data_IF_858532060526
#
_entry.id   IF_858532060526
#
_cell.length_a   1.000
_cell.length_b   1.000
_cell.length_c   1.000
_cell.angle_alpha   90.00
_cell.angle_beta   90.00
_cell.angle_gamma   90.00
#
_symmetry.space_group_name_H-M   'P 1'
#
loop_
_entity.id
_entity.type
_entity.pdbx_description
1 polymer ?
#
# COMPACT_ATOMS: atom_id res chain seq x y z
N UNK A 1 -6.54 -10.21 17.74
CA UNK A 1 -5.41 -9.61 16.42
C UNK A 1 -5.56 -8.30 17.34
N UNK A 2 -4.18 -7.28 16.49
CA UNK A 2 -4.23 -6.14 17.20
C UNK A 2 -5.25 -4.90 16.52
N UNK A 3 -5.42 -5.97 15.14
CA UNK A 3 -6.46 -5.17 14.01
C UNK A 3 -8.05 -5.52 14.18
N UNK A 4 -8.26 -5.73 15.64
CA UNK A 4 -9.21 -6.21 16.25
C UNK A 4 -9.88 -4.08 16.69
N UNK A 5 -8.92 -3.65 17.32
CA UNK A 5 -8.76 -2.60 17.84
C UNK A 5 -8.89 -1.40 16.59
N UNK A 6 -8.66 -1.85 15.28
CA UNK A 6 -9.52 -1.00 14.38
C UNK A 6 -10.38 -0.20 13.87
N UNK A 7 -10.20 1.45 14.14
CA UNK A 7 -11.61 1.97 14.15
C UNK A 7 -12.45 1.80 13.59
N UNK A 8 -12.36 1.29 11.83
CA UNK A 8 -12.88 1.07 10.88
C UNK A 8 -12.12 0.43 10.26
N UNK A 9 -12.00 -0.87 9.29
CA UNK A 9 -11.82 -1.38 8.13
C UNK A 9 -12.08 -1.36 6.85
N UNK A 10 -11.59 -1.20 5.25
CA UNK A 10 -12.28 -1.63 4.18
C UNK A 10 -12.10 -2.97 3.93
N UNK A 11 -13.14 -3.11 2.49
CA UNK A 11 -12.50 -3.58 1.75
C UNK A 11 -11.81 -3.21 0.37
N UNK A 12 -10.77 -3.49 -0.30
CA UNK A 12 -10.18 -2.86 -1.45
C UNK A 12 -11.39 -2.12 -2.38
N UNK A 13 -12.55 -2.45 -2.84
CA UNK A 13 -13.26 -1.38 -3.19
C UNK A 13 -14.09 -0.40 -2.28
N UNK A 14 -14.16 -0.67 -0.91
CA UNK A 14 -14.40 0.12 -0.21
C UNK A 14 -13.40 1.58 -0.32
N UNK A 15 -12.42 1.23 -0.11
CA UNK A 15 -10.80 1.95 0.15
C UNK A 15 -10.68 2.74 -1.28
N UNK A 16 -10.94 2.52 -2.39
CA UNK A 16 -11.69 2.73 -3.37
C UNK A 16 -12.55 3.86 -3.43
N UNK A 17 -13.57 3.87 -3.12
CA UNK A 17 -15.10 4.45 -2.97
C UNK A 17 -14.18 5.97 -1.94
N UNK A 18 -13.77 5.09 -0.82
CA UNK A 18 -13.42 6.15 0.45
C UNK A 18 -12.27 7.11 -0.17
N UNK A 19 -11.83 7.17 -0.90
CA UNK A 19 -10.63 7.99 -1.89
C UNK A 19 -11.14 8.54 -2.82
N UNK A 20 -12.21 7.75 -3.90
CA UNK A 20 -13.16 8.95 -4.32
C UNK A 20 -13.57 10.14 -3.58
N UNK A 21 -14.39 9.34 -2.87
CA UNK A 21 -15.03 10.71 -1.83
C UNK A 21 -13.54 11.75 -0.90
N UNK A 22 -13.02 11.08 -0.92
CA UNK A 22 -11.76 11.89 -0.08
C UNK A 22 -11.41 13.52 -1.60
N UNK A 23 -11.26 12.75 -2.54
CA UNK A 23 -11.01 13.62 -3.60
C UNK A 23 -11.90 14.79 -3.96
N UNK A 24 -13.49 14.11 -3.94
CA UNK A 24 -14.38 14.92 -4.13
C UNK A 24 -14.75 15.94 -2.76
N UNK A 25 -14.45 15.73 -1.41
CA UNK A 25 -14.62 16.43 -0.46
C UNK A 25 -13.08 17.56 -0.40
N UNK A 26 -12.05 17.34 -0.16
CA UNK A 26 -10.86 18.12 -0.70
C UNK A 26 -11.10 19.19 -2.01
N UNK A 27 -12.23 18.73 -3.04
CA UNK A 27 -12.48 19.37 -4.17
C UNK A 27 -13.27 20.50 -3.73
N UNK A 28 -14.56 20.30 -2.88
CA UNK A 28 -15.82 20.97 -2.27
C UNK A 28 -15.49 22.08 -1.24
N UNK A 29 -14.85 21.46 -0.27
CA UNK A 29 -14.58 21.83 0.42
C UNK A 29 -12.67 22.31 1.30
N UNK A 30 -12.18 22.96 0.45
CA UNK A 30 -10.69 23.13 0.58
C UNK A 30 -10.36 23.48 1.94
N UNK A 31 -11.58 24.22 2.56
CA UNK A 31 -11.18 25.21 4.14
C UNK A 31 -10.39 23.71 4.86
N UNK A 32 -11.14 22.46 4.74
CA UNK A 32 -10.80 21.47 5.64
C UNK A 32 -9.68 20.71 5.66
N UNK A 33 -8.24 21.44 4.35
CA UNK A 33 -7.47 20.52 4.03
C UNK A 33 -6.57 20.83 4.92
N UNK A 34 -6.14 20.11 5.99
CA UNK A 34 -5.13 20.44 6.58
C UNK A 34 -3.45 20.58 6.18
N UNK A 35 -3.52 19.65 5.16
CA UNK A 35 -2.08 20.08 4.08
C UNK A 35 -2.46 20.11 2.35
N UNK A 36 -2.43 21.35 1.76
CA UNK A 36 -2.80 21.00 0.78
C UNK A 36 -2.24 19.75 -0.20
N UNK A 37 -0.89 19.50 0.17
CA UNK A 37 0.03 18.38 -0.90
C UNK A 37 -0.98 16.87 -0.03
N UNK A 38 -1.51 16.91 0.83
CA UNK A 38 -2.30 15.13 0.89
C UNK A 38 -3.59 15.59 -0.17
N UNK A 39 -4.39 16.94 -0.24
CA UNK A 39 -5.54 16.94 -1.25
C UNK A 39 -4.54 16.59 -2.53
N UNK A 40 -3.43 16.83 -2.54
CA UNK A 40 -3.19 17.04 -4.52
C UNK A 40 -2.56 15.43 -4.57
N UNK A 41 -2.08 14.94 -3.39
CA UNK A 41 -1.39 13.31 -3.59
C UNK A 41 -2.80 12.53 -3.37
N UNK A 42 -3.61 12.82 -3.02
CA UNK A 42 -5.00 11.83 -3.24
C UNK A 42 -5.64 11.72 -4.06
N UNK A 43 -5.45 12.83 -4.90
CA UNK A 43 -6.22 13.12 -6.68
C UNK A 43 -5.19 12.28 -7.40
N UNK A 44 -4.03 12.69 -7.17
CA UNK A 44 -3.15 12.16 -8.24
C UNK A 44 -3.02 10.62 -7.58
N UNK A 45 -2.80 9.95 -6.42
CA UNK A 45 -2.97 8.49 -6.47
C UNK A 45 -4.17 7.63 -6.66
N UNK A 46 -5.63 8.23 -6.30
CA UNK A 46 -6.45 7.67 -6.54
C UNK A 46 -6.61 7.40 -8.35
N UNK A 47 -6.11 8.20 -8.87
CA UNK A 47 -5.82 7.98 -10.87
C UNK A 47 -4.76 6.86 -10.95
N UNK A 48 -3.98 6.66 -9.89
CA UNK A 48 -2.72 5.67 -10.35
C UNK A 48 -3.42 4.45 -9.91
N UNK A 49 -3.85 4.67 -9.09
CA UNK A 49 -4.91 3.10 -8.12
C UNK A 49 -6.15 2.56 -9.56
N UNK A 50 -6.43 3.34 -9.69
CA UNK A 50 -7.36 3.12 -10.97
C UNK A 50 -6.97 2.54 -12.22
N UNK A 51 -5.52 3.17 -12.42
CA UNK A 51 -4.75 2.37 -13.71
C UNK A 51 -4.74 1.23 -13.77
N UNK A 52 -3.93 0.99 -12.24
CA UNK A 52 -3.36 -0.30 -11.81
C UNK A 52 -4.48 -0.99 -12.05
N UNK A 53 -5.69 -0.59 -11.19
CA UNK A 53 -6.94 -1.35 -11.21
C UNK A 53 -7.25 -2.57 -12.87
N UNK A 54 -7.28 -1.60 -13.55
CA UNK A 54 -7.24 -2.00 -15.02
C UNK A 54 -6.03 -2.55 -15.63
N UNK A 55 -4.90 -2.54 -15.32
CA UNK A 55 -3.86 -2.85 -16.16
C UNK A 55 -2.99 -4.13 -15.78
N UNK A 56 -3.27 -3.90 -14.23
CA UNK A 56 -2.37 -5.22 -13.41
C UNK A 56 -3.07 -6.48 -13.52
N UNK A 57 -2.00 -7.62 -14.07
CA UNK A 57 -2.59 -8.64 -14.24
C UNK A 57 -1.49 -9.61 -13.25
N UNK A 58 -1.80 -10.03 -11.80
CA UNK A 58 -0.61 -11.13 -11.22
C UNK A 58 -0.66 -11.88 -11.80
N UNK A 59 1.17 -12.58 -11.70
CA UNK A 59 1.57 -13.90 -12.76
C UNK A 59 0.80 -15.22 -11.86
N UNK A 60 0.33 -16.17 -12.81
CA UNK A 60 -0.36 -17.05 -12.37
C UNK A 60 0.57 -18.00 -11.55
N UNK A 61 1.50 -18.02 -11.67
CA UNK A 61 2.60 -19.19 -10.69
C UNK A 61 2.76 -18.84 -9.14
N UNK A 62 2.52 -17.13 -9.01
CA UNK A 62 2.44 -16.77 -7.98
C UNK A 62 0.89 -16.83 -7.27
N UNK A 63 -0.16 -17.03 -8.18
CA UNK A 63 -1.27 -17.13 -7.60
C UNK A 63 -1.58 -18.54 -7.09
N UNK A 64 -0.94 -19.48 -7.77
CA UNK A 64 -0.88 -21.53 -7.85
C UNK A 64 -0.18 -21.19 -6.32
N UNK A 65 0.80 -20.58 -5.72
CA UNK A 65 1.69 -20.98 -4.73
C UNK A 65 1.09 -20.40 -3.60
N UNK A 66 0.51 -18.93 -3.52
CA UNK A 66 -0.24 -18.10 -2.59
C UNK A 66 -1.75 -19.36 -2.18
N UNK A 67 -2.42 -20.28 -3.38
CA UNK A 67 -3.36 -20.96 -2.62
C UNK A 67 -2.94 -22.27 -2.25
N UNK A 68 -1.54 -22.49 -2.24
CA UNK A 68 -1.52 -23.45 -1.83
C UNK A 68 -1.13 -23.46 -0.23
N UNK A 69 -0.49 -21.96 0.17
CA UNK A 69 0.35 -21.61 1.39
C UNK A 69 -0.39 -21.47 2.98
N UNK A 70 -1.93 -22.43 2.23
CA UNK A 70 -2.92 -22.42 3.63
C UNK A 70 -3.70 -21.18 3.90
N UNK A 71 -4.51 -21.58 5.12
CA UNK A 71 -5.66 -20.46 5.09
C UNK A 71 -4.78 -19.05 5.96
N UNK A 72 -5.28 -18.08 5.33
CA UNK A 72 -4.56 -16.62 5.76
C UNK A 72 -5.32 -15.50 5.57
N UNK A 73 -5.38 -14.42 6.47
CA UNK A 73 -5.96 -13.04 6.11
C UNK A 73 -4.74 -11.76 6.19
N UNK A 74 -5.39 -11.10 5.28
CA UNK A 74 -4.14 -9.94 4.89
C UNK A 74 -5.31 -8.77 5.88
N UNK A 75 -4.47 -7.53 6.12
CA UNK A 75 -3.95 -6.73 7.07
C UNK A 75 -3.25 -5.67 6.06
N UNK A 76 -3.67 -4.65 5.46
CA UNK A 76 -2.57 -3.46 5.26
C UNK A 76 -3.17 -2.16 5.85
N UNK A 77 -2.44 -1.76 6.09
CA UNK A 77 -2.14 -0.14 7.12
C UNK A 77 -1.57 0.83 5.70
N UNK A 78 -2.41 1.61 5.61
CA UNK A 78 -2.01 2.65 4.02
C UNK A 78 -3.08 4.14 4.49
N UNK A 79 -2.91 5.08 3.49
CA UNK A 79 -3.52 6.21 3.17
C UNK A 79 -3.53 6.36 1.84
N UNK A 80 -4.56 6.69 1.20
CA UNK A 80 -5.41 7.32 -0.39
C UNK A 80 -3.99 8.77 -0.11
N UNK A 81 -3.29 9.55 0.39
CA UNK A 81 -2.44 10.39 0.13
C UNK A 81 -0.89 9.81 -0.13
N UNK A 82 -0.79 8.26 -0.09
CA UNK A 82 -0.19 7.40 0.16
C UNK A 82 0.78 7.13 -1.28
N UNK A 83 2.07 7.80 -2.33
CA UNK A 83 2.45 7.61 -3.30
C UNK A 83 2.65 5.79 -3.32
N UNK A 84 3.38 5.44 -2.23
CA UNK A 84 4.09 4.03 -2.57
C UNK A 84 2.49 3.04 -2.43
N UNK A 85 1.80 3.55 -2.06
CA UNK A 85 0.52 2.71 -1.61
C UNK A 85 -0.40 2.80 -3.08
N UNK A 86 -0.71 3.85 -3.03
CA UNK A 86 -1.24 3.85 -4.86
C UNK A 86 -0.21 2.96 -5.94
N UNK A 87 0.77 2.65 -5.35
CA UNK A 87 1.36 1.48 -6.53
C UNK A 87 1.20 0.50 -6.16
N UNK A 88 1.54 -0.31 -4.75
CA UNK A 88 1.99 -1.49 -3.97
C UNK A 88 0.40 -2.01 -3.89
N UNK A 89 -0.45 -1.24 -3.38
CA UNK A 89 -1.90 -1.34 -2.84
C UNK A 89 -3.00 -2.46 -4.03
N UNK A 90 -2.81 -1.66 -5.14
CA UNK A 90 -3.63 -2.27 -6.51
C UNK A 90 -2.90 -4.20 -6.97
N UNK A 91 -1.99 -4.21 -6.03
CA UNK A 91 -1.07 -5.16 -6.88
C UNK A 91 -1.18 -6.30 -5.68
N UNK A 92 -1.23 -5.41 -4.48
CA UNK A 92 -1.58 -6.67 -3.01
C UNK A 92 -3.51 -7.18 -2.86
N UNK A 93 -4.32 -5.98 -3.52
CA UNK A 93 -5.62 -6.25 -3.98
C UNK A 93 -5.91 -7.41 -4.78
N UNK A 94 -5.20 -7.21 -5.90
CA UNK A 94 -5.44 -8.41 -6.92
C UNK A 94 -4.71 -9.89 -6.44
N UNK A 95 -3.20 -9.57 -6.20
CA UNK A 95 -2.75 -11.32 -5.63
C UNK A 95 -3.84 -11.16 -4.68
N UNK A 96 -4.74 -11.11 -3.29
CA UNK A 96 -5.42 -11.27 -2.54
C UNK A 96 -6.94 -12.01 -3.09
N UNK A 97 -7.15 -11.27 -3.53
CA UNK A 97 -8.77 -11.92 -4.42
C UNK A 97 -8.28 -13.00 -5.85
N UNK A 98 -7.32 -13.28 -6.02
CA UNK A 98 -7.08 -14.18 -7.33
C UNK A 98 -6.74 -15.49 -6.70
N UNK A 99 -6.10 -15.22 -5.26
CA UNK A 99 -5.75 -16.48 -4.77
C UNK A 99 -6.99 -16.39 -3.32
N UNK A 100 -7.90 -15.93 -3.48
CA UNK A 100 -9.24 -16.02 -2.62
C UNK A 100 -8.78 -15.70 -0.80
N UNK A 101 -7.58 -14.75 -0.33
CA UNK A 101 -7.09 -14.40 0.72
C UNK A 101 -8.16 -13.03 0.95
N UNK A 102 -8.68 -13.05 2.28
CA UNK A 102 -9.65 -12.05 2.45
C UNK A 102 -8.47 -11.02 2.71
N UNK A 103 -8.77 -9.75 2.19
CA UNK A 103 -8.53 -8.28 2.57
C UNK A 103 -9.33 -7.31 3.26
N UNK A 104 -8.27 -6.92 4.33
CA UNK A 104 -8.70 -5.77 5.00
C UNK A 104 -8.04 -4.86 4.96
N UNK A 105 -8.40 -3.23 5.13
CA UNK A 105 -7.06 -2.14 5.02
C UNK A 105 -7.99 -0.97 5.74
N UNK A 106 -6.92 -0.36 6.90
CA UNK A 106 -7.39 0.38 7.49
C UNK A 106 -5.90 1.56 7.34
N UNK A 107 -6.90 2.08 7.98
CA UNK A 107 -6.29 4.48 7.42
C UNK A 107 -5.20 4.18 8.96
N UNK A 108 -4.16 4.62 8.40
CA UNK A 108 -2.53 5.14 9.23
C UNK A 108 -3.07 5.70 10.10
N UNK A 109 -3.47 6.90 9.78
CA UNK A 109 -3.83 8.15 10.86
C UNK A 109 -4.81 8.18 11.35
N UNK A 110 -5.76 7.59 11.32
CA UNK A 110 -7.25 6.63 12.40
C UNK A 110 -6.74 5.91 12.99
N UNK A 111 -5.39 5.19 12.88
CA UNK A 111 -5.33 3.99 13.92
C UNK A 111 -3.31 4.03 14.60
N UNK A 112 -3.24 4.55 15.06
CA UNK A 112 -1.95 5.15 15.96
C UNK A 112 -1.40 4.03 16.67
N UNK A 113 -2.37 3.23 17.56
CA UNK A 113 -1.95 2.27 18.06
C UNK A 113 -1.66 1.17 17.60
N UNK A 114 -2.53 0.82 16.19
CA UNK A 114 -1.95 -0.26 15.42
C UNK A 114 -0.56 -0.20 14.49
N UNK A 115 -0.62 1.57 13.96
CA UNK A 115 0.83 1.46 13.35
C UNK A 115 2.15 1.67 13.86
N UNK A 116 1.91 2.00 15.44
CA UNK A 116 2.74 1.90 15.77
C UNK A 116 3.88 0.48 16.94
N UNK A 117 2.94 -0.73 16.43
CA UNK A 117 3.06 -1.54 16.35
C UNK A 117 4.50 -2.56 15.38
N UNK A 118 3.93 -0.88 13.46
CA UNK A 118 4.30 -1.98 12.61
C UNK A 118 5.15 -0.79 11.94
N UNK A 119 6.27 -0.32 13.10
CA UNK A 119 7.24 0.64 12.38
C UNK A 119 8.22 -0.11 11.82
N UNK A 120 8.83 1.08 10.47
CA UNK A 120 9.91 0.49 9.61
C UNK A 120 11.21 1.49 9.77
N UNK A 121 12.27 0.80 10.59
CA UNK A 121 13.34 1.32 10.95
C UNK A 121 12.75 2.50 11.91
N UNK A 122 11.90 2.63 12.83
CA UNK A 122 11.68 3.87 13.59
C UNK A 122 10.25 4.83 13.04
N UNK A 123 10.02 4.29 11.92
CA UNK A 123 9.39 5.29 10.94
C UNK A 123 7.85 5.07 10.67
N UNK A 124 6.92 5.72 10.31
CA UNK A 124 5.54 5.07 10.34
C UNK A 124 5.37 5.11 8.74
N UNK A 125 6.21 4.41 8.67
CA UNK A 125 6.03 3.86 6.85
C UNK A 125 4.72 3.18 6.42
N UNK A 126 4.14 3.36 5.32
CA UNK A 126 3.32 2.86 4.86
C UNK A 126 3.46 2.69 3.13
N UNK A 127 3.14 1.64 2.14
CA UNK A 127 1.48 0.48 3.30
C UNK A 127 2.61 -0.76 3.79
N UNK A 128 2.13 -1.21 4.76
CA UNK A 128 2.35 -2.10 5.77
C UNK A 128 1.43 -3.20 5.30
N UNK A 129 1.29 -4.49 4.51
CA UNK A 129 0.90 -5.55 4.96
C UNK A 129 1.42 -6.57 5.95
N UNK A 130 0.36 -7.03 6.61
CA UNK A 130 0.67 -8.04 7.58
C UNK A 130 -0.71 -9.27 7.05
N UNK A 131 -0.27 -10.45 6.92
CA UNK A 131 -1.01 -11.61 7.10
C UNK A 131 -1.22 -12.42 8.38
N UNK A 132 -2.33 -13.00 8.60
CA UNK A 132 -2.25 -13.56 10.26
C UNK A 132 -2.87 -15.02 9.68
N UNK A 133 -2.59 -16.07 10.37
CA UNK A 133 -3.36 -17.70 10.08
C UNK A 133 -4.77 -17.19 10.97
N UNK A 134 -5.48 -18.78 11.12
CA UNK A 134 -6.61 -18.87 11.38
C UNK A 134 -6.93 -18.69 13.02
N UNK A 135 -5.98 -18.54 13.36
CA UNK A 135 -5.52 -18.34 15.37
C UNK A 135 -4.96 -16.69 15.71
N UNK A 136 -5.23 -15.90 14.68
CA UNK A 136 -4.74 -14.97 14.49
C UNK A 136 -3.33 -14.91 14.67
N UNK A 137 -2.41 -15.75 14.75
CA UNK A 137 -0.88 -15.49 15.02
C UNK A 137 -0.01 -15.10 13.50
N UNK A 138 0.34 -13.56 13.66
CA UNK A 138 0.98 -13.40 12.72
C UNK A 138 2.06 -14.49 11.85
N UNK A 139 2.03 -14.86 10.41
CA UNK A 139 2.43 -15.25 9.57
C UNK A 139 3.79 -14.63 8.62
N UNK A 140 3.43 -13.38 8.71
CA UNK A 140 4.38 -12.79 8.07
C UNK A 140 4.18 -11.29 8.14
N UNK A 141 4.64 -9.99 7.60
CA UNK A 141 4.71 -8.73 7.30
C UNK A 141 5.76 -8.16 6.07
N UNK A 142 4.56 -7.18 5.38
CA UNK A 142 6.00 -6.94 4.09
C UNK A 142 5.37 -5.18 4.35
N UNK A 143 6.02 -4.59 3.67
CA UNK A 143 6.58 -3.20 3.42
C UNK A 143 7.23 -2.38 3.87
N UNK A 144 7.70 -1.10 3.46
CA UNK A 144 6.64 -0.17 2.70
C UNK A 144 7.32 -0.35 1.47
N UNK A 145 8.10 -1.15 0.42
CA UNK A 145 8.66 -1.48 -0.90
C UNK A 145 8.92 -2.50 -0.77
N UNK A 146 9.14 -3.11 -2.36
CA UNK A 146 10.03 -4.11 -2.26
C UNK A 146 11.33 -3.94 -2.30
N UNK A 147 12.25 -4.48 -2.56
CA UNK A 147 13.79 -4.32 -1.95
C UNK A 147 14.34 -2.83 -2.84
N UNK A 148 14.24 -3.17 -4.28
CA UNK A 148 14.99 -2.39 -5.97
C UNK A 148 14.01 -0.59 -5.24
N UNK A 149 12.83 -0.80 -5.10
CA UNK A 149 12.28 0.65 -4.58
C UNK A 149 12.42 0.97 -3.06
N UNK A 150 12.80 0.28 -2.37
CA UNK A 150 13.28 0.62 -0.91
C UNK A 150 14.85 1.25 -1.55
N UNK A 151 16.14 1.17 -2.02
CA UNK A 151 17.23 0.93 -2.23
C UNK A 151 17.20 2.49 -3.32
N UNK A 152 15.99 2.72 -4.42
CA UNK A 152 15.94 3.92 -4.66
C UNK A 152 15.97 4.76 -3.78
N UNK A 153 14.89 4.56 -2.34
CA UNK A 153 14.57 6.06 -1.27
C UNK A 153 15.84 5.82 -0.47
N UNK A 154 16.88 4.62 0.16
CA UNK A 154 17.98 5.01 0.28
C UNK A 154 19.14 5.89 -0.56
N UNK A 155 19.42 5.80 -1.52
CA UNK A 155 20.11 6.12 -2.59
C UNK A 155 19.97 7.77 -2.09
N UNK A 156 18.36 7.68 -2.56
CA UNK A 156 18.18 9.54 -2.87
C UNK A 156 18.15 9.95 -1.46
N UNK A 157 18.81 9.20 0.15
CA UNK A 157 18.30 10.35 1.22
C UNK A 157 19.90 9.80 1.43
N UNK A 158 20.61 8.94 0.77
CA UNK A 158 22.20 9.34 1.09
C UNK A 158 23.04 10.39 0.20
N UNK A 159 22.45 10.26 -0.95
CA UNK A 159 22.85 11.61 -1.79
C UNK A 159 21.69 11.81 -2.71
N UNK A 160 21.10 13.06 -2.60
CA UNK A 160 20.05 13.47 -3.57
C UNK A 160 20.65 13.94 -5.00
N UNK A 161 21.97 14.15 -5.18
CA UNK A 161 22.47 15.12 -5.91
C UNK A 161 22.06 16.20 -6.81
N UNK A 162 21.26 16.70 -5.86
CA UNK A 162 20.52 17.90 -6.12
C UNK A 162 19.22 17.78 -6.60
N UNK A 163 18.79 16.47 -6.55
CA UNK A 163 17.40 16.36 -6.55
C UNK A 163 16.42 16.72 -5.66
N UNK A 164 15.36 17.33 -5.50
CA UNK A 164 14.55 17.82 -4.54
C UNK A 164 13.19 16.09 -4.06
N UNK A 165 12.39 16.28 -3.34
CA UNK A 165 11.78 15.13 -3.37
C UNK A 165 10.74 14.52 -4.17
N UNK A 166 10.18 16.02 -5.05
CA UNK A 166 9.53 15.55 -5.84
C UNK A 166 10.25 15.52 -7.16
N UNK A 167 11.22 15.47 -7.44
CA UNK A 167 12.15 15.75 -8.72
C UNK A 167 12.71 13.49 -8.75
N UNK A 168 12.57 13.06 -7.10
CA UNK A 168 12.92 11.71 -6.63
C UNK A 168 11.60 11.24 -6.50
N UNK A 169 10.45 11.80 -5.97
CA UNK A 169 9.49 11.09 -6.65
C UNK A 169 8.65 10.56 -7.91
N UNK A 170 8.60 11.80 -8.76
CA UNK A 170 8.72 10.93 -10.39
C UNK A 170 9.25 10.03 -10.16
N UNK A 171 10.63 10.41 -10.10
CA UNK A 171 11.67 8.72 -10.80
C UNK A 171 11.23 7.80 -10.00
N UNK A 172 10.48 7.82 -8.86
CA UNK A 172 10.01 6.25 -7.96
C UNK A 172 8.94 5.95 -8.60
N UNK A 173 8.08 6.73 -8.83
CA UNK A 173 6.39 6.75 -9.50
C UNK A 173 6.74 5.82 -11.25
N UNK A 174 7.96 6.72 -11.58
CA UNK A 174 8.83 5.90 -13.51
C UNK A 174 8.91 4.13 -12.79
N UNK A 175 9.74 4.06 -11.91
CA UNK A 175 10.33 3.20 -11.59
C UNK A 175 9.14 1.70 -11.58
N UNK A 176 8.10 2.10 -10.62
CA UNK A 176 7.13 1.48 -10.51
C UNK A 176 6.44 1.13 -11.51
N UNK A 177 6.18 2.28 -12.39
CA UNK A 177 5.42 2.31 -13.95
C UNK A 177 6.30 1.05 -14.92
N UNK A 178 7.30 1.05 -14.63
CA UNK A 178 8.72 0.08 -15.41
C UNK A 178 8.63 -1.04 -14.97
N UNK A 179 8.55 -1.43 -13.88
CA UNK A 179 9.12 -2.58 -12.63
C UNK A 179 6.92 -3.29 -12.66
N UNK A 180 5.89 -2.49 -12.86
CA UNK A 180 5.02 -3.56 -13.73
C UNK A 180 4.33 -4.47 -12.55
N UNK A 181 4.70 -3.84 -11.03
CA UNK A 181 4.37 -4.60 -10.00
C UNK A 181 4.86 -6.04 -9.40
N UNK A 182 5.97 -6.40 -10.64
CA UNK A 182 7.22 -7.45 -10.81
C UNK A 182 7.71 -7.86 -9.47
N UNK A 183 8.33 -6.91 -8.78
CA UNK A 183 8.82 -7.15 -7.58
C UNK A 183 8.27 -6.80 -6.58
N UNK A 184 7.19 -6.10 -6.49
CA UNK A 184 5.93 -5.80 -5.32
C UNK A 184 5.41 -7.55 -5.47
N UNK A 185 5.09 -8.31 -6.21
CA UNK A 185 4.01 -9.46 -6.25
C UNK A 185 5.74 -10.72 -5.50
N UNK A 186 6.82 -10.90 -6.21
CA UNK A 186 7.81 -11.76 -5.44
C UNK A 186 8.10 -11.32 -4.27
N UNK A 187 8.33 -9.88 -3.63
CA UNK A 187 8.49 -10.16 -2.52
C UNK A 187 7.69 -10.35 -1.16
N UNK A 188 6.04 -10.30 -1.76
CA UNK A 188 4.96 -11.10 -1.01
C UNK A 188 5.38 -12.33 -1.30
N UNK A 189 5.53 -13.24 -2.06
CA UNK A 189 5.63 -14.67 -2.27
C UNK A 189 6.79 -15.05 -1.85
N UNK A 190 8.08 -14.18 -1.70
CA UNK A 190 9.16 -14.69 -0.46
C UNK A 190 8.67 -14.89 0.87
N UNK A 191 7.61 -14.69 1.49
CA UNK A 191 7.22 -14.19 2.70
C UNK A 191 6.56 -15.49 2.89
N UNK A 192 5.91 -16.20 2.30
CA UNK A 192 4.63 -17.38 1.85
C UNK A 192 5.06 -18.57 2.30
#
# INVERSE_FOLDING_TARGET
MIFNEASRHFSYPGFLDYAAQEVALNESRPERIADPKYAHYTKLNFQRMKRWDKTFVPDEQIIEQLKTAGPQEWWVITEAWCGDSAQNLPVIAALAREAGIPLHIVLRDENPGIMDQFLTNGSKSIPILVSFDQQGQQLFRWGPRPAAAQLLMEDWKANPAGRDFEAFELEMHRWYTENKGKDTQAAILDLV
#
